data_IF_309313487631
#
_entry.id   IF_309313487631
#
_cell.length_a   1.000
_cell.length_b   1.000
_cell.length_c   1.000
_cell.angle_alpha   90.00
_cell.angle_beta   90.00
_cell.angle_gamma   90.00
#
_symmetry.space_group_name_H-M   'P 1'
#
loop_
_entity.id
_entity.type
_entity.pdbx_description
1 polymer ?
#
# COMPACT_ATOMS: atom_id res chain seq x y z
N UNK A 1 -31.08 -7.41 -10.08
CA UNK A 1 -30.64 -8.63 -8.93
C UNK A 1 -29.42 -7.43 -7.71
N UNK A 2 -28.53 -6.75 -7.89
CA UNK A 2 -28.07 -6.16 -6.90
C UNK A 2 -28.56 -5.00 -5.98
N UNK A 3 -30.20 -4.29 -6.63
CA UNK A 3 -30.78 -3.75 -5.79
C UNK A 3 -31.70 -4.42 -4.73
N UNK A 4 -32.05 -5.46 -5.25
CA UNK A 4 -33.29 -6.68 -4.21
C UNK A 4 -32.31 -6.96 -3.17
N UNK A 5 -31.16 -7.32 -3.76
CA UNK A 5 -30.27 -7.53 -2.26
C UNK A 5 -29.79 -6.95 -1.52
N UNK A 6 -29.88 -5.60 -1.66
CA UNK A 6 -29.73 -4.16 -0.63
C UNK A 6 -30.53 -3.51 -0.28
N UNK A 7 -32.09 -4.24 -0.84
CA UNK A 7 -33.15 -3.77 -0.30
C UNK A 7 -33.46 -4.84 0.94
N UNK A 8 -33.09 -6.17 0.58
CA UNK A 8 -33.64 -7.41 1.47
C UNK A 8 -32.38 -6.99 2.80
N UNK A 9 -31.37 -6.42 2.83
CA UNK A 9 -30.35 -6.45 3.56
C UNK A 9 -30.60 -5.28 4.31
N UNK A 10 -31.28 -3.99 4.22
CA UNK A 10 -32.04 -2.83 4.77
C UNK A 10 -33.12 -3.17 5.45
N UNK A 11 -33.85 -4.50 5.17
CA UNK A 11 -35.03 -4.70 6.02
C UNK A 11 -34.80 -5.66 7.28
N UNK A 12 -33.58 -6.37 7.01
CA UNK A 12 -32.92 -7.53 7.66
C UNK A 12 -32.18 -6.71 8.78
N UNK A 13 -31.43 -5.34 8.48
CA UNK A 13 -31.04 -4.27 9.42
C UNK A 13 -31.50 -3.80 10.44
N UNK A 14 -33.25 -3.71 10.04
CA UNK A 14 -34.35 -2.96 10.69
C UNK A 14 -34.69 -3.96 11.29
N UNK A 15 -35.36 -5.07 11.24
CA UNK A 15 -35.36 -5.95 11.76
C UNK A 15 -34.87 -6.54 13.34
N UNK A 16 -32.71 -6.43 12.58
CA UNK A 16 -32.09 -6.75 13.84
C UNK A 16 -31.97 -5.91 14.93
N UNK A 17 -32.20 -4.40 14.38
CA UNK A 17 -32.21 -3.61 15.10
C UNK A 17 -33.43 -3.58 16.68
N UNK A 18 -34.50 -3.52 15.88
CA UNK A 18 -35.98 -4.17 16.54
C UNK A 18 -35.62 -5.02 17.81
N UNK A 19 -35.62 -6.36 16.60
CA UNK A 19 -35.36 -7.67 17.97
C UNK A 19 -34.03 -7.47 19.09
N UNK A 20 -32.73 -6.44 18.90
CA UNK A 20 -32.24 -6.17 19.36
C UNK A 20 -32.44 -5.72 20.89
N UNK A 21 -33.14 -4.24 20.69
CA UNK A 21 -33.83 -3.15 21.55
C UNK A 21 -34.81 -4.44 22.27
N UNK A 22 -35.35 -5.28 21.44
CA UNK A 22 -36.44 -6.00 22.57
C UNK A 22 -35.54 -6.77 23.42
N UNK A 23 -34.78 -7.71 22.85
CA UNK A 23 -33.99 -8.60 23.80
C UNK A 23 -33.29 -7.92 24.50
N UNK A 24 -32.83 -6.92 24.23
CA UNK A 24 -31.62 -6.08 25.62
C UNK A 24 -32.89 -5.95 26.71
N UNK A 25 -34.06 -5.22 26.33
CA UNK A 25 -34.99 -4.60 27.52
C UNK A 25 -35.31 -5.96 28.18
N UNK A 26 -35.59 -7.00 27.46
CA UNK A 26 -35.85 -8.14 28.01
C UNK A 26 -34.99 -8.60 29.14
N UNK A 27 -33.71 -8.76 28.72
CA UNK A 27 -32.22 -8.95 29.30
C UNK A 27 -32.00 -7.88 30.62
N UNK A 28 -32.98 -6.96 30.22
CA UNK A 28 -32.54 -6.04 31.64
C UNK A 28 -33.44 -6.23 32.70
N UNK A 29 -34.96 -6.63 32.31
CA UNK A 29 -35.88 -6.34 33.53
C UNK A 29 -35.91 -7.95 33.81
N UNK A 30 -35.70 -8.55 33.12
CA UNK A 30 -35.21 -10.16 33.32
C UNK A 30 -34.30 -11.28 32.88
N UNK A 31 -32.88 -11.04 33.69
CA UNK A 31 -32.01 -12.05 33.24
C UNK A 31 -32.14 -13.12 32.94
N UNK A 32 -32.05 -14.06 31.80
CA UNK A 32 -32.37 -15.27 31.56
C UNK A 32 -31.25 -16.00 30.56
N UNK A 33 -30.63 -17.29 30.76
CA UNK A 33 -29.51 -17.52 29.57
C UNK A 33 -29.99 -17.48 28.32
N UNK A 34 -31.52 -17.51 28.04
CA UNK A 34 -32.06 -17.87 26.54
C UNK A 34 -32.14 -16.53 25.76
N UNK A 35 -32.46 -15.25 26.82
CA UNK A 35 -32.24 -14.26 26.33
C UNK A 35 -30.84 -13.58 26.08
N UNK A 36 -30.08 -14.25 26.68
CA UNK A 36 -28.26 -13.92 26.34
C UNK A 36 -27.72 -14.49 25.24
N UNK A 37 -28.37 -15.82 25.19
CA UNK A 37 -27.85 -16.97 23.81
C UNK A 37 -28.39 -15.82 22.54
N UNK A 38 -29.78 -15.41 22.81
CA UNK A 38 -30.55 -15.21 21.59
C UNK A 38 -30.03 -13.73 21.29
N UNK A 39 -29.41 -12.53 22.31
CA UNK A 39 -28.29 -11.60 21.99
C UNK A 39 -27.50 -11.76 21.70
N UNK A 40 -26.46 -12.56 21.60
CA UNK A 40 -25.01 -12.99 20.69
C UNK A 40 -25.52 -13.42 19.42
N UNK A 41 -26.33 -14.04 19.50
CA UNK A 41 -26.84 -14.73 17.67
C UNK A 41 -27.06 -13.35 17.11
N UNK A 42 -27.87 -12.56 17.41
CA UNK A 42 -28.36 -11.28 16.72
C UNK A 42 -27.13 -9.95 16.70
N UNK A 43 -26.07 -10.44 17.71
CA UNK A 43 -24.64 -9.10 17.35
C UNK A 43 -24.15 -9.90 16.12
N UNK A 44 -23.97 -11.50 16.18
CA UNK A 44 -23.40 -12.26 15.18
C UNK A 44 -23.81 -11.79 14.30
N UNK A 45 -24.96 -11.87 13.82
CA UNK A 45 -25.93 -11.54 12.75
C UNK A 45 -25.53 -10.38 11.96
N UNK A 46 -25.56 -9.09 13.23
CA UNK A 46 -25.03 -7.83 12.58
C UNK A 46 -24.18 -7.74 12.22
N UNK A 47 -22.86 -8.52 12.48
CA UNK A 47 -21.56 -8.34 12.26
C UNK A 47 -21.05 -8.49 11.06
N UNK A 48 -22.39 -9.86 10.88
CA UNK A 48 -21.67 -10.66 9.55
C UNK A 48 -22.64 -10.15 8.70
N UNK A 49 -23.66 -9.65 8.68
CA UNK A 49 -24.54 -8.77 7.57
C UNK A 49 -23.02 -7.66 7.59
N UNK A 50 -22.72 -6.68 8.39
CA UNK A 50 -22.07 -5.52 8.20
C UNK A 50 -21.00 -6.46 7.00
N UNK A 51 -20.13 -7.45 7.68
CA UNK A 51 -19.06 -7.84 6.79
C UNK A 51 -19.34 -8.05 5.64
N UNK A 52 -20.71 -8.81 5.16
CA UNK A 52 -21.24 -8.90 3.77
C UNK A 52 -21.42 -7.73 2.86
N UNK A 53 -21.80 -6.57 3.62
CA UNK A 53 -22.60 -5.57 3.07
C UNK A 53 -21.38 -4.57 2.86
N UNK A 54 -20.43 -4.96 3.98
CA UNK A 54 -18.59 -4.51 3.86
C UNK A 54 -19.12 -2.55 4.76
N UNK A 55 -20.13 -2.79 5.24
CA UNK A 55 -20.26 -1.24 6.42
C UNK A 55 -19.20 -1.63 7.39
N UNK A 56 -18.49 -1.18 7.24
CA UNK A 56 -17.18 -1.06 8.93
C UNK A 56 -17.46 -0.33 9.30
N UNK A 57 -18.22 1.37 9.41
CA UNK A 57 -18.58 1.49 10.76
C UNK A 57 -19.36 0.45 11.61
N UNK A 58 -20.61 -0.39 11.08
CA UNK A 58 -21.55 -0.57 11.84
C UNK A 58 -20.63 -2.38 12.16
N UNK A 59 -19.95 -2.77 11.50
CA UNK A 59 -19.03 -3.92 12.49
C UNK A 59 -17.97 -3.59 13.15
N UNK A 60 -17.85 -1.81 13.72
CA UNK A 60 -16.95 -1.80 14.25
C UNK A 60 -17.41 -1.83 15.66
N UNK A 61 -19.05 -1.12 15.21
CA UNK A 61 -19.86 -0.84 16.98
C UNK A 61 -20.60 -1.85 17.17
N UNK A 62 -20.65 -2.80 16.55
CA UNK A 62 -21.85 -4.24 16.86
C UNK A 62 -20.17 -5.22 17.44
N UNK A 63 -19.43 -4.94 17.23
CA UNK A 63 -18.37 -6.15 17.61
C UNK A 63 -17.51 -5.70 19.06
N UNK A 64 -17.91 -3.95 18.97
CA UNK A 64 -17.08 -3.53 20.27
C UNK A 64 -18.23 -3.73 21.46
N UNK A 65 -19.74 -3.96 21.18
CA UNK A 65 -20.62 -3.77 21.95
C UNK A 65 -20.56 -5.65 22.40
N UNK A 66 -20.81 -6.15 21.55
CA UNK A 66 -20.70 -7.72 21.96
C UNK A 66 -19.30 -8.20 22.85
N UNK A 67 -17.73 -7.86 22.41
CA UNK A 67 -16.97 -8.18 23.03
C UNK A 67 -17.02 -7.13 24.35
N UNK A 68 -17.94 -6.22 24.79
CA UNK A 68 -18.00 -5.77 25.95
C UNK A 68 -19.21 -6.55 27.11
N UNK A 69 -19.86 -6.91 26.33
CA UNK A 69 -20.59 -7.82 26.96
C UNK A 69 -20.38 -8.99 27.27
N UNK A 70 -20.00 -9.95 26.50
CA UNK A 70 -19.53 -11.58 26.57
C UNK A 70 -18.03 -11.70 26.53
N UNK A 71 -17.92 -12.29 27.62
CA UNK A 71 -16.31 -12.49 28.19
C UNK A 71 -15.95 -13.66 28.19
N UNK A 72 -16.71 -14.55 27.94
CA UNK A 72 -17.18 -16.33 28.28
C UNK A 72 -15.52 -16.19 26.64
N UNK A 73 -14.81 -17.35 26.44
CA UNK A 73 -13.89 -17.62 25.73
C UNK A 73 -14.61 -17.81 24.57
N UNK A 74 -15.32 -19.04 24.48
CA UNK A 74 -16.09 -19.72 23.03
C UNK A 74 -17.15 -18.64 22.63
N UNK A 75 -17.84 -17.57 23.39
CA UNK A 75 -18.50 -16.66 22.91
C UNK A 75 -18.20 -15.78 22.52
N UNK A 76 -16.75 -14.75 22.88
CA UNK A 76 -15.50 -13.86 21.80
C UNK A 76 -14.88 -14.68 20.81
N UNK A 77 -14.74 -16.09 20.75
CA UNK A 77 -14.38 -16.81 19.34
C UNK A 77 -15.26 -16.81 18.53
N UNK A 78 -16.97 -16.78 18.42
CA UNK A 78 -17.53 -16.66 18.07
C UNK A 78 -18.22 -15.63 17.37
N UNK A 79 -17.39 -14.17 17.93
CA UNK A 79 -17.97 -12.93 17.81
C UNK A 79 -16.87 -12.46 17.13
N UNK A 80 -15.63 -12.90 17.21
CA UNK A 80 -14.41 -12.48 16.41
C UNK A 80 -14.66 -13.50 14.67
N UNK A 81 -14.85 -14.64 14.97
CA UNK A 81 -15.23 -15.13 13.28
C UNK A 81 -13.55 -15.66 13.08
N UNK A 82 -13.81 -16.77 12.46
CA UNK A 82 -12.78 -17.49 11.71
C UNK A 82 -12.77 -17.52 10.67
N UNK A 83 -11.21 -17.60 9.70
CA UNK A 83 -10.84 -18.01 8.46
C UNK A 83 -10.11 -18.58 8.30
N UNK A 84 -10.34 -19.41 7.28
CA UNK A 84 -9.04 -20.24 6.65
C UNK A 84 -7.41 -19.58 5.76
N UNK A 85 -6.35 -19.66 6.10
CA UNK A 85 -5.57 -19.86 5.13
C UNK A 85 -4.90 -21.69 4.64
N UNK A 86 -4.88 -21.43 3.27
CA UNK A 86 -4.78 -22.47 2.49
C UNK A 86 -3.13 -22.22 2.07
N UNK A 87 -2.22 -23.30 2.03
CA UNK A 87 -1.18 -22.71 1.42
C UNK A 87 -0.95 -23.88 0.80
N UNK A 88 -0.26 -22.95 -0.23
CA UNK A 88 0.15 -23.64 -1.86
C UNK A 88 1.81 -24.12 -1.69
N UNK A 89 2.08 -25.06 -2.87
CA UNK A 89 3.48 -25.44 -3.02
C UNK A 89 4.81 -24.56 -3.49
N UNK A 90 4.60 -23.53 -3.55
CA UNK A 90 5.12 -22.50 -4.59
C UNK A 90 6.80 -21.99 -3.71
N UNK A 91 6.36 -22.07 -2.36
CA UNK A 91 7.27 -21.76 -0.63
C UNK A 91 7.59 -22.65 -0.27
N UNK A 92 7.77 -24.11 -0.87
CA UNK A 92 8.63 -25.47 -0.29
C UNK A 92 9.82 -25.69 0.03
N UNK A 93 9.66 -26.03 1.68
CA UNK A 93 11.19 -26.15 2.18
C UNK A 93 11.32 -24.83 3.07
N UNK A 94 10.35 -24.08 2.71
CA UNK A 94 10.24 -22.60 3.68
C UNK A 94 10.10 -22.85 5.37
N UNK A 95 10.55 -22.17 6.25
CA UNK A 95 10.07 -22.38 7.12
C UNK A 95 9.02 -20.84 7.23
N UNK A 96 7.69 -21.21 7.98
CA UNK A 96 6.69 -20.25 8.25
C UNK A 96 6.08 -19.89 9.69
N UNK A 97 6.85 -18.53 9.38
CA UNK A 97 6.48 -17.93 11.11
C UNK A 97 4.80 -16.67 11.04
N UNK A 98 4.38 -17.43 11.86
CA UNK A 98 3.21 -15.89 11.79
C UNK A 98 3.06 -14.89 13.21
N UNK A 99 2.95 -13.49 12.26
CA UNK A 99 2.54 -12.50 13.43
C UNK A 99 1.58 -12.13 13.25
N UNK A 100 0.71 -11.54 14.77
CA UNK A 100 -0.64 -10.92 14.70
C UNK A 100 0.07 -9.65 14.47
N UNK A 101 -0.93 -8.78 13.64
CA UNK A 101 -0.17 -7.42 13.18
C UNK A 101 -1.21 -6.91 14.52
N UNK A 102 -0.74 -5.82 15.32
CA UNK A 102 -1.08 -4.84 16.52
C UNK A 102 -0.76 -3.58 16.42
N UNK A 103 -1.56 -2.79 16.59
CA UNK A 103 -1.05 -1.23 17.05
C UNK A 103 -0.01 -1.50 18.28
N UNK A 104 0.90 -0.30 18.41
CA UNK A 104 1.62 0.22 19.41
C UNK A 104 0.68 1.03 20.13
N UNK A 105 1.51 1.66 21.21
CA UNK A 105 0.97 3.13 22.12
C UNK A 105 0.82 4.12 21.33
N UNK A 106 1.50 4.10 19.90
CA UNK A 106 1.00 5.32 19.05
C UNK A 106 -0.13 5.16 17.65
N UNK A 107 -0.03 3.80 17.72
CA UNK A 107 -1.07 3.15 16.74
C UNK A 107 -0.70 2.92 15.74
N UNK A 108 0.38 2.88 15.22
CA UNK A 108 1.67 2.15 14.43
C UNK A 108 1.84 0.44 14.64
N UNK A 109 1.04 -0.16 13.66
CA UNK A 109 0.96 -1.43 13.24
C UNK A 109 2.13 -2.14 13.49
N UNK A 110 1.95 -3.08 14.12
CA UNK A 110 3.66 -3.89 14.03
C UNK A 110 3.16 -5.36 14.23
N UNK A 111 4.24 -6.57 13.30
CA UNK A 111 3.97 -7.61 13.71
C UNK A 111 4.63 -7.94 15.08
N UNK A 112 3.78 -8.67 15.71
CA UNK A 112 3.70 -9.08 17.61
C UNK A 112 3.55 -10.36 17.20
N UNK A 113 3.96 -11.51 18.67
CA UNK A 113 3.22 -12.33 19.48
C UNK A 113 3.46 -13.70 18.02
N UNK A 114 4.95 -13.61 17.96
CA UNK A 114 5.17 -14.79 16.28
C UNK A 114 5.02 -16.30 17.35
N UNK A 115 4.72 -16.94 16.06
CA UNK A 115 4.83 -18.13 15.87
C UNK A 115 4.40 -19.09 15.03
N UNK A 116 5.46 -19.88 15.11
CA UNK A 116 6.34 -21.06 13.94
C UNK A 116 4.63 -21.72 14.03
N UNK A 117 4.56 -21.87 11.87
CA UNK A 117 3.76 -23.19 11.76
C UNK A 117 4.43 -24.07 11.56
N UNK A 118 5.35 -24.10 11.28
CA UNK A 118 6.72 -25.57 10.76
C UNK A 118 7.32 -25.34 9.73
N UNK A 119 7.13 -26.17 8.36
CA UNK A 119 7.94 -26.03 7.57
C UNK A 119 6.99 -26.52 6.07
N UNK A 120 6.83 -25.86 4.83
CA UNK A 120 6.35 -26.16 3.72
C UNK A 120 6.16 -27.44 3.47
N UNK A 121 5.65 -28.39 2.74
CA UNK A 121 4.14 -28.04 2.71
C UNK A 121 3.61 -28.32 4.03
N UNK A 122 2.42 -27.36 4.11
CA UNK A 122 1.39 -26.74 5.47
C UNK A 122 0.24 -27.04 5.32
N UNK A 123 -0.47 -27.51 6.09
CA UNK A 123 -2.06 -28.11 6.40
C UNK A 123 -2.42 -26.68 6.22
N UNK A 124 -4.21 -26.79 5.87
CA UNK A 124 -4.69 -25.54 6.48
C UNK A 124 -4.51 -25.10 7.82
N UNK A 125 -4.47 -23.51 7.75
CA UNK A 125 -4.54 -23.05 9.38
C UNK A 125 -5.48 -21.99 9.47
N UNK A 126 -6.92 -22.05 10.26
CA UNK A 126 -7.80 -21.76 10.88
C UNK A 126 -7.38 -20.83 11.84
N UNK A 127 -7.46 -19.05 11.72
CA UNK A 127 -7.18 -18.37 12.38
C UNK A 127 -8.26 -17.04 12.59
N UNK A 128 -8.30 -16.94 14.06
CA UNK A 128 -9.27 -16.10 14.26
C UNK A 128 -9.74 -14.66 13.03
N UNK A 129 -10.80 -13.68 12.88
CA UNK A 129 -10.00 -12.74 11.88
C UNK A 129 -8.79 -11.39 12.36
N UNK A 130 -8.58 -10.96 11.74
CA UNK A 130 -7.26 -10.25 11.74
C UNK A 130 -6.47 -9.99 11.02
N UNK A 131 -5.93 -9.21 11.36
CA UNK A 131 -4.43 -8.98 10.03
C UNK A 131 -2.92 -9.43 11.01
N UNK A 132 -2.15 -10.35 9.90
CA UNK A 132 -1.64 -10.98 10.14
C UNK A 132 -0.40 -10.71 9.45
N UNK A 133 1.01 -11.11 9.49
CA UNK A 133 2.28 -10.68 8.50
C UNK A 133 2.73 -12.49 8.71
N UNK A 134 2.74 -13.44 7.65
CA UNK A 134 3.37 -14.47 7.38
C UNK A 134 5.29 -14.40 6.73
N UNK A 135 6.16 -14.56 7.50
CA UNK A 135 7.43 -14.64 7.15
C UNK A 135 7.73 -16.02 6.78
N UNK A 136 8.23 -15.86 5.25
CA UNK A 136 8.72 -17.37 4.74
C UNK A 136 10.46 -17.41 4.43
N UNK A 137 10.90 -18.49 5.36
CA UNK A 137 12.29 -18.37 5.50
C UNK A 137 12.99 -19.51 4.97
N UNK A 138 13.91 -19.36 3.94
CA UNK A 138 14.92 -20.40 3.63
C UNK A 138 16.44 -20.09 3.39
N UNK A 139 16.97 -21.35 3.78
CA UNK A 139 18.68 -20.82 3.60
C UNK A 139 18.52 -20.59 2.19
N UNK A 140 19.64 -19.69 1.95
CA UNK A 140 20.03 -18.74 0.93
C UNK A 140 19.07 -17.90 -0.14
N UNK A 141 17.89 -17.79 0.76
CA UNK A 141 16.60 -17.34 -0.23
C UNK A 141 16.62 -15.80 0.84
N UNK A 142 16.00 -14.57 0.35
CA UNK A 142 15.50 -13.46 1.14
C UNK A 142 14.47 -14.10 1.39
N UNK A 143 13.86 -13.48 3.11
CA UNK A 143 13.02 -13.71 3.39
C UNK A 143 11.58 -13.16 2.85
N UNK A 144 10.39 -13.78 2.28
CA UNK A 144 8.87 -13.45 1.81
C UNK A 144 8.25 -13.00 2.83
N UNK A 145 7.85 -11.61 3.12
CA UNK A 145 6.68 -11.03 3.98
C UNK A 145 5.60 -11.13 3.68
N UNK A 146 4.54 -11.97 4.04
CA UNK A 146 3.16 -11.99 3.21
C UNK A 146 2.06 -11.88 4.31
N UNK A 147 1.98 -10.47 3.60
CA UNK A 147 0.66 -9.37 4.64
C UNK A 147 -0.84 -10.09 4.52
N UNK A 148 -1.65 -10.66 5.18
CA UNK A 148 -3.14 -11.33 4.92
C UNK A 148 -4.13 -10.55 6.18
N UNK A 149 -4.94 -10.44 5.58
CA UNK A 149 -6.56 -10.65 6.13
C UNK A 149 -7.50 -11.21 6.55
N UNK A 150 -7.25 -12.26 7.41
CA UNK A 150 -8.11 -13.20 7.87
C UNK A 150 -9.45 -12.27 7.80
N UNK A 151 -10.46 -13.19 7.19
CA UNK A 151 -11.89 -12.70 7.16
C UNK A 151 -13.14 -13.76 7.47
N UNK A 152 -13.87 -13.77 8.28
CA UNK A 152 -14.76 -14.93 8.61
C UNK A 152 -15.07 -15.92 7.02
N UNK A 153 -15.50 -17.23 7.38
CA UNK A 153 -15.67 -17.75 6.86
C UNK A 153 -15.07 -18.04 5.24
N UNK A 154 -14.00 -17.03 5.32
CA UNK A 154 -13.28 -17.26 3.82
C UNK A 154 -11.75 -17.78 4.26
N UNK A 155 -12.02 -18.64 2.86
CA UNK A 155 -10.59 -19.15 2.49
C UNK A 155 -9.66 -18.50 2.18
N UNK A 156 -8.27 -18.44 2.04
CA UNK A 156 -7.41 -17.21 1.28
C UNK A 156 -6.30 -18.27 1.21
N UNK A 157 -5.97 -18.22 -0.40
CA UNK A 157 -4.58 -18.75 -0.54
C UNK A 157 -3.60 -18.05 -0.40
N UNK A 158 -2.59 -18.87 -0.24
CA UNK A 158 -1.45 -18.11 0.01
C UNK A 158 -0.25 -18.76 -0.13
N UNK A 159 -0.30 -18.53 -1.66
CA UNK A 159 1.62 -19.39 -2.15
C UNK A 159 2.42 -18.41 -2.89
N UNK A 160 3.18 -17.82 -2.26
CA UNK A 160 3.99 -16.96 -2.61
C UNK A 160 5.42 -17.58 -3.16
N UNK A 161 6.23 -17.04 -3.85
CA UNK A 161 7.87 -17.49 -3.88
C UNK A 161 8.77 -17.14 -3.30
N UNK A 162 9.37 -17.48 -2.78
CA UNK A 162 10.74 -17.46 -2.02
C UNK A 162 12.18 -17.30 -2.82
N UNK A 163 12.44 -16.24 -3.33
CA UNK A 163 13.73 -15.99 -4.14
C UNK A 163 15.02 -16.05 -3.47
N UNK A 164 15.90 -16.89 -4.00
CA UNK A 164 17.58 -16.21 -3.56
C UNK A 164 17.58 -15.17 -4.06
N UNK A 165 18.18 -14.58 -2.70
CA UNK A 165 18.99 -13.29 -2.69
C UNK A 165 19.37 -12.40 -3.72
N UNK A 166 20.37 -13.14 -4.75
CA UNK A 166 20.61 -12.85 -6.28
C UNK A 166 20.05 -12.45 -7.22
N UNK A 167 18.66 -13.33 -6.80
CA UNK A 167 17.34 -13.26 -8.17
C UNK A 167 16.47 -12.06 -8.09
N UNK A 168 16.85 -11.35 -7.00
CA UNK A 168 15.66 -10.41 -6.92
C UNK A 168 16.95 -9.30 -7.13
N UNK A 169 15.78 -8.37 -8.73
CA UNK A 169 16.84 -7.18 -8.71
C UNK A 169 17.40 -6.37 -8.02
N UNK A 170 18.71 -5.60 -7.85
CA UNK A 170 18.98 -4.89 -7.28
C UNK A 170 18.36 -3.79 -6.44
N UNK A 171 18.32 -3.10 -5.63
CA UNK A 171 17.01 -2.25 -5.19
C UNK A 171 15.77 -1.94 -4.71
N UNK A 172 15.39 -3.33 -5.45
CA UNK A 172 13.85 -3.60 -5.64
C UNK A 172 13.45 -4.60 -4.38
N UNK A 173 11.82 -4.66 -4.40
CA UNK A 173 11.68 -5.48 -2.89
C UNK A 173 10.37 -6.29 -3.73
N UNK A 174 10.46 -7.53 -3.03
CA UNK A 174 9.46 -8.42 -3.92
C UNK A 174 8.09 -8.08 -3.25
N UNK A 175 7.26 -8.07 -3.69
CA UNK A 175 6.02 -7.72 -3.38
C UNK A 175 4.77 -9.09 -3.92
N UNK A 176 4.60 -10.35 -3.13
CA UNK A 176 3.72 -11.36 -3.16
C UNK A 176 2.42 -11.23 -3.92
N UNK A 177 1.98 -11.85 -4.79
CA UNK A 177 0.49 -11.77 -5.12
C UNK A 177 -0.23 -11.98 -3.94
N UNK A 178 -1.64 -11.32 -4.27
CA UNK A 178 -3.00 -11.72 -2.57
C UNK A 178 -3.84 -11.01 -2.66
N UNK A 179 -4.71 -10.87 -2.01
CA UNK A 179 -6.15 -10.45 -1.88
C UNK A 179 -5.35 -9.40 -0.94
N UNK A 180 -5.62 -8.11 -1.77
CA UNK A 180 -5.80 -6.92 -0.50
C UNK A 180 -6.96 -6.04 -0.76
N UNK A 181 -7.27 -5.17 0.00
CA UNK A 181 -8.21 -4.06 0.69
C UNK A 181 -7.60 -2.87 -0.18
N UNK A 182 -8.25 -2.24 -1.60
CA UNK A 182 -7.91 -1.45 -2.30
C UNK A 182 -9.02 0.09 -1.67
N UNK A 183 -8.22 0.89 -1.94
CA UNK A 183 -9.34 2.22 -1.70
C UNK A 183 -9.17 2.12 -0.28
N UNK A 184 -10.36 2.82 0.40
CA UNK A 184 -10.51 3.07 1.94
C UNK A 184 -12.04 3.10 2.31
N UNK A 185 -12.92 2.01 3.03
CA UNK A 185 -14.08 2.34 2.90
C UNK A 185 -14.62 3.56 4.13
N UNK A 186 -13.74 4.18 4.46
CA UNK A 186 -13.90 5.36 5.01
C UNK A 186 -13.42 6.69 4.72
N UNK A 187 -13.29 7.07 3.43
CA UNK A 187 -13.13 7.91 2.04
C UNK A 187 -14.12 8.67 2.13
N UNK A 188 -14.49 10.18 2.67
CA UNK A 188 -15.68 10.60 2.17
C UNK A 188 -15.03 11.82 0.86
N UNK A 189 -14.24 11.91 1.03
CA UNK A 189 -13.24 13.17 0.21
C UNK A 189 -12.68 13.18 -1.49
N UNK A 190 -13.12 11.69 -1.63
CA UNK A 190 -12.14 11.39 -3.35
C UNK A 190 -12.99 10.12 -4.24
N UNK A 191 -12.41 10.28 -5.24
CA UNK A 191 -12.57 9.12 -6.41
C UNK A 191 -12.37 7.66 -5.48
N UNK A 192 -12.00 7.69 -4.87
CA UNK A 192 -11.72 6.28 -4.04
C UNK A 192 -12.17 5.96 -3.00
N UNK A 193 -13.70 7.13 -2.73
CA UNK A 193 -14.47 6.79 -1.80
C UNK A 193 -15.73 5.58 -2.05
N UNK A 194 -15.69 5.84 -3.95
CA UNK A 194 -16.84 5.13 -4.32
C UNK A 194 -16.16 3.68 -5.23
N UNK A 195 -14.78 3.08 -4.95
CA UNK A 195 -14.23 2.34 -5.42
C UNK A 195 -13.92 1.40 -4.90
N UNK A 196 -13.68 1.80 -2.98
CA UNK A 196 -12.75 0.58 -2.41
C UNK A 196 -13.45 -1.12 -3.03
N UNK A 197 -12.45 -1.85 -2.95
CA UNK A 197 -13.04 -3.42 -2.69
C UNK A 197 -11.64 -4.16 -2.70
N UNK A 198 -12.01 -5.53 -2.29
CA UNK A 198 -10.90 -6.48 -2.06
C UNK A 198 -10.77 -6.93 -3.81
N UNK A 199 -9.47 -6.71 -3.84
CA UNK A 199 -9.27 -7.57 -5.42
C UNK A 199 -7.44 -8.32 -4.89
N UNK A 200 -7.71 -9.53 -6.20
CA UNK A 200 -6.32 -9.97 -6.10
C UNK A 200 -5.64 -9.42 -6.62
N UNK A 201 -4.13 -9.05 -6.57
CA UNK A 201 -3.05 -7.84 -6.87
C UNK A 201 -2.13 -9.31 -7.51
N UNK A 202 -1.56 -9.46 -8.76
CA UNK A 202 -0.77 -10.41 -8.41
C UNK A 202 0.89 -10.14 -8.23
N UNK A 203 1.78 -10.82 -8.06
CA UNK A 203 2.79 -10.83 -7.82
C UNK A 203 3.92 -9.65 -8.54
N UNK A 204 4.85 -8.75 -7.96
CA UNK A 204 5.93 -7.91 -8.39
C UNK A 204 6.74 -7.67 -8.33
N UNK A 205 7.97 -6.98 -8.77
CA UNK A 205 8.94 -6.15 -8.03
C UNK A 205 8.83 -4.88 -7.80
N UNK A 206 8.80 -4.14 -7.43
CA UNK A 206 9.17 -2.94 -7.07
C UNK A 206 10.32 -2.08 -6.47
N UNK A 207 10.71 -1.03 -7.36
CA UNK A 207 12.05 -0.54 -6.25
C UNK A 207 11.77 0.09 -5.41
N UNK A 208 12.34 0.06 -4.13
CA UNK A 208 12.54 0.33 -2.75
C UNK A 208 11.83 1.61 -2.47
N UNK A 209 13.38 2.59 -3.60
CA UNK A 209 13.48 3.99 -2.49
C UNK A 209 12.85 4.56 -4.31
N UNK A 210 12.06 6.04 -3.74
CA UNK A 210 12.08 6.89 -5.17
C UNK A 210 13.39 6.90 -6.00
N UNK A 211 13.96 7.52 -7.00
CA UNK A 211 14.71 8.35 -7.60
C UNK A 211 15.54 9.30 -6.97
N UNK A 212 16.48 9.16 -6.61
CA UNK A 212 17.11 10.43 -5.67
C UNK A 212 17.98 11.36 -7.37
N UNK A 213 18.53 12.70 -6.72
CA UNK A 213 18.56 13.59 -7.79
C UNK A 213 19.94 13.32 -8.60
N UNK A 214 20.94 12.61 -8.28
CA UNK A 214 22.15 12.04 -9.06
C UNK A 214 21.62 10.54 -10.01
N UNK A 215 20.61 10.33 -9.60
CA UNK A 215 20.37 9.10 -10.51
C UNK A 215 19.45 9.50 -11.71
N UNK A 216 18.74 10.76 -11.60
CA UNK A 216 18.02 11.20 -12.45
C UNK A 216 18.99 11.99 -13.54
N UNK A 217 20.14 12.60 -12.85
CA UNK A 217 21.19 13.38 -13.43
C UNK A 217 21.71 12.39 -14.34
N UNK A 218 22.27 11.04 -14.02
CA UNK A 218 22.29 10.30 -14.83
C UNK A 218 21.53 9.76 -15.58
N UNK A 219 20.72 9.59 -15.96
CA UNK A 219 19.44 8.97 -16.71
C UNK A 219 20.04 10.40 -18.28
N UNK A 220 19.64 11.91 -17.29
CA UNK A 220 19.70 12.80 -18.67
C UNK A 220 20.84 12.91 -18.69
N UNK A 221 22.39 12.68 -18.39
CA UNK A 221 23.35 12.62 -19.01
C UNK A 221 23.61 11.89 -20.41
N UNK A 222 22.75 10.30 -20.37
CA UNK A 222 22.77 9.20 -21.17
C UNK A 222 21.88 10.17 -22.28
N UNK A 223 21.13 10.80 -22.19
CA UNK A 223 19.78 11.52 -23.45
C UNK A 223 20.66 12.13 -24.64
N UNK A 224 20.09 12.25 -25.51
CA UNK A 224 20.81 13.15 -26.66
C UNK A 224 20.94 14.54 -26.20
N UNK A 225 21.99 15.46 -26.43
CA UNK A 225 22.37 16.70 -26.32
C UNK A 225 21.25 17.66 -26.40
N UNK A 226 20.05 17.72 -27.15
CA UNK A 226 18.74 18.30 -26.75
C UNK A 226 18.06 17.75 -26.04
N UNK A 227 18.11 17.08 -25.26
CA UNK A 227 17.05 16.39 -24.29
C UNK A 227 17.50 15.96 -22.94
N UNK A 228 19.00 16.57 -22.78
CA UNK A 228 19.43 16.67 -21.30
C UNK A 228 19.29 17.71 -20.29
N UNK A 229 17.34 17.89 -20.17
CA UNK A 229 16.75 18.88 -19.07
C UNK A 229 15.48 17.96 -18.99
N UNK A 230 15.26 18.85 -17.97
CA UNK A 230 14.37 18.72 -17.41
C UNK A 230 13.49 19.59 -16.79
N UNK A 231 12.08 19.55 -16.90
CA UNK A 231 11.40 21.44 -16.37
C UNK A 231 10.01 20.63 -15.51
N UNK A 232 9.74 21.59 -14.74
CA UNK A 232 8.43 21.83 -14.34
C UNK A 232 7.21 22.40 -15.21
N UNK A 233 6.16 22.11 -15.06
CA UNK A 233 4.90 23.02 -15.56
C UNK A 233 4.26 23.79 -15.01
N UNK A 234 4.41 23.54 -13.59
CA UNK A 234 3.41 24.61 -12.74
C UNK A 234 3.90 25.72 -11.97
N UNK A 235 5.44 26.11 -11.70
CA UNK A 235 6.12 27.10 -10.87
C UNK A 235 6.53 28.27 -11.95
N UNK A 236 5.58 29.41 -11.65
CA UNK A 236 6.52 30.58 -11.91
C UNK A 236 8.27 30.66 -11.93
N UNK A 237 8.96 30.75 -12.76
CA UNK A 237 10.08 30.71 -12.33
C UNK A 237 10.76 28.77 -12.78
N UNK A 238 9.91 28.20 -13.00
CA UNK A 238 9.83 26.43 -13.50
C UNK A 238 11.29 26.08 -13.20
N UNK A 239 11.71 25.18 -11.73
CA UNK A 239 12.75 24.48 -11.82
C UNK A 239 13.64 23.82 -12.98
N UNK A 240 14.39 23.95 -13.38
CA UNK A 240 15.20 22.99 -14.63
C UNK A 240 16.55 22.73 -14.11
N UNK A 241 16.31 21.00 -14.21
CA UNK A 241 17.55 20.60 -14.07
C UNK A 241 18.12 20.05 -15.16
N UNK A 242 19.20 20.51 -15.71
CA UNK A 242 19.65 20.31 -16.79
C UNK A 242 21.58 19.96 -16.72
N UNK A 243 21.65 18.98 -17.58
CA UNK A 243 23.15 18.04 -16.82
C UNK A 243 24.20 19.18 -18.31
N UNK A 244 25.37 19.52 -17.44
CA UNK A 244 26.59 20.34 -18.59
C UNK A 244 27.78 19.32 -18.29
N UNK A 245 28.15 19.32 -19.53
CA UNK A 245 29.50 18.16 -19.55
C UNK A 245 30.86 18.72 -18.73
N UNK A 246 31.26 18.01 -17.88
CA UNK A 246 32.41 18.44 -17.29
C UNK A 246 31.91 19.15 -15.46
N UNK A 247 30.33 19.60 -15.60
CA UNK A 247 30.08 20.29 -14.61
C UNK A 247 28.97 19.32 -14.01
N UNK A 248 28.37 18.03 -14.75
CA UNK A 248 27.59 17.13 -14.14
C UNK A 248 25.86 18.36 -13.73
N UNK A 249 25.23 17.66 -12.95
CA UNK A 249 23.47 18.09 -12.78
C UNK A 249 23.46 19.60 -12.09
N UNK A 250 22.96 20.51 -12.74
CA UNK A 250 22.46 21.54 -12.17
C UNK A 250 20.79 21.84 -12.43
N UNK A 251 20.54 22.24 -10.78
CA UNK A 251 19.19 22.78 -11.08
C UNK A 251 19.12 24.28 -11.07
N UNK A 252 18.38 24.55 -11.72
CA UNK A 252 18.04 26.11 -11.48
C UNK A 252 17.04 25.96 -10.88
N UNK A 253 16.55 26.77 -9.70
CA UNK A 253 15.52 27.23 -9.54
C UNK A 253 15.41 29.07 -9.51
N UNK A 254 14.26 29.41 -10.29
CA UNK A 254 14.19 31.24 -10.32
C UNK A 254 15.63 31.80 -10.68
N UNK A 255 16.17 31.25 -11.23
CA UNK A 255 17.44 31.73 -11.97
C UNK A 255 18.53 31.57 -11.14
N UNK A 256 18.19 30.89 -9.82
CA UNK A 256 19.92 30.33 -9.42
C UNK A 256 20.29 29.05 -9.41
N UNK A 257 21.53 28.81 -9.83
CA UNK A 257 21.74 27.45 -9.85
C UNK A 257 22.46 26.88 -8.58
N UNK A 258 21.87 25.59 -8.51
CA UNK A 258 22.39 24.47 -7.84
C UNK A 258 23.34 23.42 -8.56
N UNK A 259 24.51 23.58 -8.86
CA UNK A 259 25.54 22.60 -9.56
C UNK A 259 25.29 21.31 -8.08
N UNK A 260 25.41 20.34 -9.11
CA UNK A 260 25.64 18.79 -8.49
C UNK A 260 26.41 18.50 -7.20
N UNK A 261 26.09 18.48 -6.10
CA UNK A 261 26.96 17.93 -4.80
C UNK A 261 26.93 19.31 -3.74
N UNK A 262 26.08 20.49 -4.29
CA UNK A 262 25.60 21.57 -3.17
C UNK A 262 24.87 20.80 -2.03
N UNK A 263 25.53 21.29 -1.09
CA UNK A 263 24.33 21.08 0.39
C UNK A 263 23.43 21.94 0.56
N UNK A 264 22.22 22.07 0.86
CA UNK A 264 21.21 22.88 0.89
C UNK A 264 20.47 22.63 2.33
N UNK A 265 20.47 22.97 3.29
CA UNK A 265 20.34 22.68 4.46
C UNK A 265 20.99 21.39 5.44
N UNK A 266 22.25 21.82 5.36
CA UNK A 266 23.36 20.22 5.45
C UNK A 266 22.73 19.03 5.03
N UNK A 267 22.22 19.19 3.69
CA UNK A 267 21.91 17.77 3.04
C UNK A 267 22.59 17.89 1.41
N UNK A 268 23.30 16.81 1.07
CA UNK A 268 23.91 16.67 -0.03
C UNK A 268 22.75 16.64 -0.78
N UNK A 269 22.69 17.03 -1.75
CA UNK A 269 21.45 17.03 -3.01
C UNK A 269 21.38 15.94 -3.94
N UNK A 270 22.60 15.44 -3.94
CA UNK A 270 22.87 14.04 -4.76
C UNK A 270 22.23 12.46 -4.53
N UNK A 271 21.48 12.85 -3.11
CA UNK A 271 21.01 11.53 -2.39
C UNK A 271 20.01 12.45 -2.01
N UNK A 272 19.07 13.25 -2.54
CA UNK A 272 18.24 13.34 -1.75
C UNK A 272 17.06 12.94 -2.59
N UNK A 273 15.70 12.78 -2.40
CA UNK A 273 14.26 11.97 -3.12
C UNK A 273 13.94 13.25 -4.34
N UNK A 274 14.30 13.21 -5.69
CA UNK A 274 13.76 13.97 -6.57
C UNK A 274 12.73 13.34 -7.34
N UNK A 275 12.05 14.96 -7.82
CA UNK A 275 10.69 14.42 -8.91
C UNK A 275 10.88 15.93 -9.55
N UNK A 276 10.78 15.93 -11.22
CA UNK A 276 9.88 16.81 -11.83
C UNK A 276 9.98 16.04 -13.19
N UNK A 277 9.14 14.87 -13.14
CA UNK A 277 9.01 14.01 -14.33
C UNK A 277 7.51 14.36 -14.76
N UNK A 278 6.80 14.46 -15.97
CA UNK A 278 6.38 14.16 -16.51
C UNK A 278 6.53 12.68 -16.86
N UNK A 279 4.88 12.57 -17.21
CA UNK A 279 4.57 11.26 -17.80
C UNK A 279 5.32 10.65 -18.63
N UNK A 280 5.29 11.03 -19.67
CA UNK A 280 6.62 10.83 -20.67
C UNK A 280 8.21 10.19 -20.62
N UNK A 281 8.68 11.35 -19.39
CA UNK A 281 9.68 11.19 -19.14
C UNK A 281 9.94 10.27 -18.24
N UNK A 282 8.95 10.33 -17.08
CA UNK A 282 8.47 8.92 -16.28
C UNK A 282 8.67 7.60 -16.93
N UNK A 283 8.09 7.65 -17.88
CA UNK A 283 8.47 6.03 -18.67
C UNK A 283 9.38 5.58 -19.23
N UNK A 284 10.24 7.10 -19.87
CA UNK A 284 11.60 7.05 -20.24
C UNK A 284 12.72 6.33 -19.40
N UNK A 285 12.80 6.79 -17.79
CA UNK A 285 13.47 6.57 -16.79
C UNK A 285 13.33 5.28 -16.42
N UNK A 286 11.69 4.76 -16.46
CA UNK A 286 11.68 3.42 -16.10
C UNK A 286 12.32 2.26 -16.96
N UNK A 287 12.28 2.60 -18.36
CA UNK A 287 12.50 2.24 -19.63
C UNK A 287 14.32 2.11 -19.51
N UNK A 288 15.08 2.80 -19.22
CA UNK A 288 16.11 3.09 -19.28
C UNK A 288 16.79 2.19 -17.88
N UNK A 289 16.08 2.16 -16.24
CA UNK A 289 16.11 2.12 -15.71
C UNK A 289 16.00 0.39 -15.68
N UNK A 290 14.82 -0.38 -16.36
CA UNK A 290 14.90 -1.67 -16.75
C UNK A 290 15.78 -2.13 -17.54
N UNK A 291 16.01 -1.42 -18.82
CA UNK A 291 17.22 -1.99 -19.83
C UNK A 291 18.61 -2.15 -19.00
N UNK A 292 18.56 -1.41 -17.74
CA UNK A 292 20.48 -1.36 -16.98
C UNK A 292 20.23 -2.53 -16.10
N UNK A 293 18.94 -3.16 -15.89
CA UNK A 293 18.98 -4.30 -15.29
C UNK A 293 18.51 -5.91 -16.19
N UNK A 294 18.83 -5.99 -17.30
CA UNK A 294 18.16 -6.03 -18.37
C UNK A 294 16.65 -7.04 -18.30
N UNK A 295 16.12 -6.13 -18.12
CA UNK A 295 14.92 -6.34 -18.08
C UNK A 295 13.61 -5.20 -18.28
N UNK A 296 14.12 -5.06 -20.08
CA UNK A 296 13.08 -4.51 -21.06
C UNK A 296 11.99 -4.12 -21.26
N UNK A 297 10.79 -4.53 -20.04
CA UNK A 297 9.59 -4.40 -19.50
C UNK A 297 9.36 -4.59 -18.32
N UNK A 298 10.26 -3.42 -17.97
CA UNK A 298 9.99 -2.51 -16.66
C UNK A 298 8.77 -1.82 -16.91
N UNK A 299 7.83 -1.75 -15.83
CA UNK A 299 6.90 -0.23 -16.09
C UNK A 299 6.40 0.38 -15.07
N UNK A 300 5.69 1.21 -15.30
CA UNK A 300 5.08 2.44 -14.29
C UNK A 300 3.84 1.61 -13.27
N UNK A 301 3.93 1.49 -11.89
CA UNK A 301 2.90 0.74 -11.47
C UNK A 301 1.77 1.14 -11.78
N UNK A 302 0.58 0.14 -11.55
CA UNK A 302 -0.99 0.88 -11.46
C UNK A 302 -1.11 1.38 -9.64
N UNK A 303 -2.46 1.33 -9.56
CA UNK A 303 -2.68 2.07 -8.59
C UNK A 303 -3.06 0.85 -7.75
N UNK A 304 -3.65 -0.48 -8.31
CA UNK A 304 -3.66 -1.54 -7.16
C UNK A 304 -2.31 -2.10 -6.77
N UNK A 305 -1.20 -2.14 -7.53
CA UNK A 305 0.31 -2.40 -7.01
C UNK A 305 0.79 -1.32 -6.45
N UNK A 306 0.96 0.16 -6.09
CA UNK A 306 1.16 1.39 -5.86
C UNK A 306 0.26 0.92 -4.53
N UNK A 307 -0.70 0.44 -4.08
CA UNK A 307 -1.64 0.66 -3.07
C UNK A 307 -1.50 -0.85 -1.97
N UNK A 308 -0.83 -1.66 -2.72
CA UNK A 308 -0.63 -3.01 -2.30
C UNK A 308 1.10 -3.07 -2.08
N UNK A 309 1.47 -2.47 -2.82
CA UNK A 309 2.81 -1.96 -2.11
C UNK A 309 2.89 -0.91 -0.84
N UNK A 310 2.28 -0.41 -0.70
CA UNK A 310 2.35 0.37 0.52
C UNK A 310 1.25 -0.20 2.12
N UNK A 311 0.51 -0.67 1.28
CA UNK A 311 -0.68 -1.13 2.28
C UNK A 311 -0.59 -2.38 3.16
N UNK A 312 -0.33 -3.54 2.16
CA UNK A 312 -0.30 -4.80 2.65
C UNK A 312 -1.72 -5.62 1.75
N UNK A 313 -2.23 -6.31 3.11
CA UNK A 313 -3.73 -6.53 2.53
C UNK A 313 -4.99 -6.13 3.41
N UNK A 314 -4.18 -5.39 4.60
CA UNK A 314 -5.72 -4.71 5.14
C UNK A 314 -6.25 -3.53 5.46
N UNK A 315 -5.32 -2.98 4.50
CA UNK A 315 -5.90 -1.59 3.59
C UNK A 315 -5.59 -0.38 4.73
N UNK A 316 -4.29 -0.25 5.54
CA UNK A 316 -4.00 0.18 6.45
C UNK A 316 -3.74 1.68 5.77
N UNK A 317 -4.47 2.95 6.49
CA UNK A 317 -4.56 4.70 6.05
C UNK A 317 -2.88 4.72 5.30
N UNK A 318 -1.90 4.54 6.19
CA UNK A 318 -0.30 4.99 6.22
C UNK A 318 0.28 3.56 6.30
N UNK A 319 1.64 3.78 5.85
CA UNK A 319 2.51 2.41 5.84
C UNK A 319 2.78 1.90 7.10
N UNK A 320 2.55 2.29 8.31
CA UNK A 320 2.31 2.44 9.23
C UNK A 320 1.54 2.05 9.90
N UNK A 321 0.34 2.28 9.43
CA UNK A 321 -1.12 2.25 10.25
C UNK A 321 -2.39 2.77 9.82
N UNK A 322 -3.26 3.16 10.71
CA UNK A 322 -4.46 3.98 10.41
C UNK A 322 -4.18 5.48 11.37
N UNK A 323 -3.20 5.49 12.16
CA UNK A 323 -3.09 7.18 12.94
C UNK A 323 -2.09 7.33 12.31
N UNK A 324 -2.46 8.68 11.82
CA UNK A 324 -1.42 9.45 11.85
C UNK A 324 -0.07 9.83 12.84
N UNK A 325 1.39 9.57 12.79
CA UNK A 325 2.38 9.95 13.23
C UNK A 325 3.01 10.84 12.96
N UNK A 326 3.34 11.87 14.15
CA UNK A 326 4.40 12.94 13.63
C UNK A 326 5.62 12.40 13.59
N UNK A 327 5.87 13.28 12.10
CA UNK A 327 7.70 12.74 11.50
C UNK A 327 8.12 11.29 10.76
N UNK A 328 6.82 10.53 10.75
CA UNK A 328 6.83 9.09 10.24
C UNK A 328 7.36 9.17 8.80
N UNK A 329 6.60 10.15 7.99
CA UNK A 329 7.12 10.56 6.29
C UNK A 329 7.33 11.81 6.34
N UNK A 330 8.35 12.16 5.35
CA UNK A 330 8.07 13.48 4.99
C UNK A 330 7.39 14.31 4.11
N UNK A 331 6.22 14.75 5.12
CA UNK A 331 5.39 15.96 4.77
C UNK A 331 5.27 16.93 5.21
N UNK A 332 4.96 18.06 5.23
CA UNK A 332 4.48 19.35 5.62
C UNK A 332 3.70 19.02 6.95
N UNK A 333 4.74 19.07 8.06
CA UNK A 333 3.76 19.10 9.74
C UNK A 333 3.57 20.85 10.27
N UNK A 334 2.45 21.35 10.33
CA UNK A 334 2.53 22.49 10.74
C UNK A 334 2.91 23.91 9.86
N UNK A 335 3.22 25.10 10.64
CA UNK A 335 4.16 25.98 9.80
C UNK A 335 5.60 25.85 9.33
N UNK A 336 5.94 24.99 8.29
CA UNK A 336 7.47 25.09 7.88
C UNK A 336 7.12 26.14 6.55
N UNK A 337 8.26 26.77 6.47
CA UNK A 337 7.92 28.17 6.00
C UNK A 337 9.05 27.42 4.33
N UNK A 338 9.82 26.33 4.54
CA UNK A 338 10.59 25.73 3.11
C UNK A 338 10.88 24.15 3.47
N UNK A 339 9.69 23.58 3.46
CA UNK A 339 9.43 21.89 2.77
C UNK A 339 10.87 21.94 1.98
N UNK A 340 11.29 20.47 2.42
CA UNK A 340 12.77 20.20 1.29
C UNK A 340 12.69 18.24 1.22
N UNK A 341 12.57 17.97 -0.08
CA UNK A 341 13.14 15.93 0.02
C UNK A 341 14.25 15.83 1.04
N UNK A 342 13.91 14.49 1.26
CA UNK A 342 14.96 14.06 2.10
C UNK A 342 15.86 13.18 1.65
N UNK A 343 16.84 12.42 1.75
CA UNK A 343 17.39 11.25 1.30
C UNK A 343 16.35 9.82 2.00
N UNK A 344 16.27 9.18 0.48
CA UNK A 344 15.38 8.15 0.44
C UNK A 344 15.70 6.70 1.80
N UNK A 345 14.60 6.68 2.38
CA UNK A 345 14.71 5.80 4.03
C UNK A 345 15.11 6.89 5.01
N UNK A 346 15.11 8.16 4.62
CA UNK A 346 15.08 8.47 6.34
C UNK A 346 13.97 8.38 7.30
N UNK A 347 12.67 8.17 6.51
CA UNK A 347 11.85 8.08 7.29
C UNK A 347 11.39 7.00 7.49
N UNK A 348 12.30 6.22 8.61
CA UNK A 348 12.08 4.65 8.86
C UNK A 348 10.37 4.26 9.44
N UNK A 349 9.86 5.08 9.62
CA UNK A 349 7.91 4.32 9.87
C UNK A 349 7.23 4.79 8.52
N UNK A 350 7.83 5.40 8.01
CA UNK A 350 7.47 5.31 6.14
C UNK A 350 8.37 4.44 5.35
N UNK A 351 7.91 2.79 6.23
CA UNK A 351 8.57 1.50 5.37
C UNK A 351 7.18 0.77 5.44
N UNK A 352 6.98 0.30 4.30
CA UNK A 352 5.27 -0.67 4.25
C UNK A 352 5.87 -2.11 4.88
N UNK A 353 4.34 -3.37 4.85
CA UNK A 353 4.83 -4.34 5.41
C UNK A 353 6.04 -5.50 4.84
N UNK A 354 6.26 -5.11 3.08
CA UNK A 354 7.08 -5.49 2.06
C UNK A 354 8.42 -4.85 2.41
N UNK A 355 8.60 -3.99 3.15
CA UNK A 355 9.88 -2.96 3.02
C UNK A 355 10.12 -2.01 1.78
N UNK A 356 9.28 -1.57 1.39
CA UNK A 356 9.15 -0.77 0.66
C UNK A 356 9.47 0.74 1.29
N UNK A 357 9.96 1.94 1.01
CA UNK A 357 10.20 2.64 1.99
C UNK A 357 9.75 4.19 0.89
N UNK A 358 9.27 5.60 1.48
CA UNK A 358 9.07 6.47 1.02
C UNK A 358 7.87 6.22 0.31
N UNK A 359 6.57 5.87 0.93
CA UNK A 359 5.24 6.03 0.04
C UNK A 359 4.49 6.42 0.57
N UNK A 360 4.66 7.59 1.35
CA UNK A 360 3.20 8.30 2.26
C UNK A 360 4.33 9.73 2.80
N UNK A 361 4.82 10.31 1.18
CA UNK A 361 5.05 11.64 1.09
C UNK A 361 6.90 11.41 0.77
N UNK A 362 7.72 12.35 0.68
CA UNK A 362 8.69 12.47 -0.03
C UNK A 362 8.44 12.83 -1.26
N UNK A 363 8.64 12.32 -2.18
CA UNK A 363 8.09 12.75 -3.51
C UNK A 363 7.29 12.08 -3.94
N UNK A 364 6.13 12.39 -4.65
CA UNK A 364 5.17 11.19 -5.51
C UNK A 364 5.30 10.82 -6.58
N UNK A 365 4.54 9.75 -6.41
CA UNK A 365 4.81 8.50 -7.99
C UNK A 365 3.67 8.71 -8.90
N UNK A 366 4.03 8.86 -9.93
CA UNK A 366 3.34 8.17 -10.80
C UNK A 366 2.91 6.66 -10.66
N UNK A 367 1.49 6.84 -11.69
CA UNK A 367 0.81 5.25 -11.82
C UNK A 367 0.27 5.58 -13.22
N UNK A 368 0.50 4.16 -13.73
CA UNK A 368 -0.13 3.86 -14.99
C UNK A 368 -1.29 3.79 -15.19
N UNK A 369 -2.54 4.10 -14.02
CA UNK A 369 -3.86 4.07 -14.27
C UNK A 369 -4.59 5.23 -14.39
N UNK A 370 -5.50 5.35 -15.44
CA UNK A 370 -6.14 6.54 -15.69
C UNK A 370 -6.89 7.22 -14.49
N UNK A 371 -7.43 8.77 -14.47
CA UNK A 371 -8.21 8.83 -13.69
C UNK A 371 -9.59 8.76 -14.24
N UNK A 372 -10.41 8.67 -13.89
CA UNK A 372 -12.26 8.72 -13.74
C UNK A 372 -13.55 9.57 -13.49
N UNK A 373 -13.74 10.29 -14.09
CA UNK A 373 -14.22 11.32 -14.29
C UNK A 373 -15.48 10.85 -13.89
N UNK A 374 -17.05 12.05 -12.92
CA UNK A 374 -17.77 11.31 -13.49
C UNK A 374 -19.02 11.11 -15.04
N UNK A 375 -18.17 11.60 -15.84
CA UNK A 375 -18.30 11.54 -17.40
C UNK A 375 -17.75 10.09 -18.05
N UNK A 376 -17.06 9.06 -17.18
CA UNK A 376 -16.04 8.13 -17.71
C UNK A 376 -14.46 8.50 -17.74
N UNK A 377 -13.47 7.30 -18.41
CA UNK A 377 -12.37 7.52 -18.56
C UNK A 377 -11.67 8.51 -19.15
N UNK A 378 -10.73 9.53 -18.59
CA UNK A 378 -10.14 10.11 -18.85
C UNK A 378 -8.80 10.23 -19.04
N UNK A 379 -8.46 9.34 -20.83
CA UNK A 379 -7.18 9.15 -20.37
C UNK A 379 -6.09 9.63 -20.70
N UNK A 380 -6.17 10.96 -21.15
CA UNK A 380 -5.41 12.53 -21.14
C UNK A 380 -4.64 12.59 -19.40
N UNK A 381 -5.19 11.29 -18.21
CA UNK A 381 -5.04 11.99 -16.95
C UNK A 381 -4.20 10.55 -16.34
N UNK A 382 -3.19 10.77 -16.03
CA UNK A 382 -3.14 9.73 -14.57
C UNK A 382 -2.80 9.94 -12.98
N UNK A 383 -3.60 8.78 -12.33
CA UNK A 383 -3.13 9.15 -10.98
C UNK A 383 -1.96 9.12 -10.45
N UNK A 384 -1.61 9.68 -9.74
CA UNK A 384 -0.50 10.14 -8.88
C UNK A 384 -0.94 9.76 -6.96
N UNK A 385 0.22 9.00 -6.89
CA UNK A 385 -0.01 8.59 -5.43
C UNK A 385 1.13 8.82 -4.06
N UNK A 386 0.70 8.69 -3.43
CA UNK A 386 1.60 9.05 -1.94
C UNK A 386 2.21 10.33 -1.70
N UNK A 387 2.03 11.16 -2.35
CA UNK A 387 2.10 12.97 -1.77
C UNK A 387 3.50 12.84 -1.92
N UNK A 388 3.69 14.47 -1.19
CA UNK A 388 4.76 15.17 -1.62
C UNK A 388 5.58 15.96 0.14
N UNK A 389 6.87 16.38 -0.60
CA UNK A 389 7.37 16.77 0.96
C UNK A 389 7.15 17.96 1.15
N UNK A 390 6.53 19.10 0.30
CA UNK A 390 5.43 20.21 0.05
C UNK A 390 3.94 19.46 0.13
N UNK A 391 3.18 18.68 0.95
CA UNK A 391 2.24 18.47 0.83
C UNK A 391 1.54 18.18 2.51
N UNK A 392 0.71 18.05 2.90
CA UNK A 392 0.20 17.61 3.52
C UNK A 392 0.31 16.65 3.70
N UNK A 393 0.24 15.43 4.84
CA UNK A 393 0.13 14.20 4.72
C UNK A 393 -1.40 13.68 4.38
N UNK A 394 -0.95 13.14 2.84
CA UNK A 394 -1.65 12.20 2.47
C UNK A 394 -1.92 10.67 2.39
N UNK A 395 -2.92 10.20 2.57
CA UNK A 395 -3.35 8.81 2.70
C UNK A 395 -2.66 8.45 1.91
N UNK A 396 -2.25 7.08 2.05
CA UNK A 396 -1.66 5.88 0.98
C UNK A 396 -2.56 5.19 -0.28
N UNK A 397 -4.02 5.82 0.09
CA UNK A 397 -5.38 5.24 -0.34
C UNK A 397 -5.80 5.93 -1.65
N UNK A 398 -5.33 7.51 -1.31
CA UNK A 398 -5.89 8.79 -1.99
C UNK A 398 -4.87 8.99 -3.40
N UNK A 399 -5.47 9.24 -4.60
CA UNK A 399 -4.59 9.82 -5.93
C UNK A 399 -4.92 11.19 -6.11
N UNK A 400 -3.43 11.59 -6.40
CA UNK A 400 -4.41 13.06 -7.41
C UNK A 400 -4.12 12.57 -8.55
N UNK A 401 -4.58 13.56 -9.20
CA UNK A 401 -4.31 13.02 -11.39
C UNK A 401 -4.30 14.61 -11.58
N UNK A 402 -3.15 14.40 -13.17
CA UNK A 402 -2.15 14.85 -13.01
C UNK A 402 -2.50 14.77 -14.77
N UNK A 403 -2.71 15.87 -15.82
CA UNK A 403 -2.22 15.93 -17.26
C UNK A 403 -1.36 15.06 -17.93
N UNK A 404 -0.88 14.02 -19.00
CA UNK A 404 0.22 13.53 -19.10
C UNK A 404 1.37 14.25 -19.98
N UNK A 405 0.97 15.48 -19.86
CA UNK A 405 2.17 16.57 -20.65
C UNK A 405 2.87 17.40 -19.62
N UNK A 406 1.84 17.58 -18.29
CA UNK A 406 2.35 18.34 -16.97
C UNK A 406 3.99 17.63 -16.23
N UNK A 407 4.71 17.75 -16.06
CA UNK A 407 5.70 18.15 -15.26
C UNK A 407 5.37 18.39 -13.94
N UNK A 408 4.50 17.49 -12.90
CA UNK A 408 4.27 17.94 -11.60
C UNK A 408 6.01 18.19 -10.52
N UNK A 409 5.93 19.34 -10.31
CA UNK A 409 6.94 19.38 -9.12
C UNK A 409 6.76 18.43 -8.19
N UNK A 410 7.42 17.71 -7.74
CA UNK A 410 7.98 16.95 -6.59
C UNK A 410 7.41 15.44 -7.16
N UNK A 411 6.70 15.59 -8.45
CA UNK A 411 6.59 13.49 -8.99
C UNK A 411 7.39 13.25 -9.71
N UNK A 412 7.52 11.98 -9.17
CA UNK A 412 9.02 10.82 -9.63
C UNK A 412 7.85 9.43 -10.03
N UNK A 413 8.73 8.69 -10.10
CA UNK A 413 8.44 7.29 -10.16
C UNK A 413 9.37 6.33 -9.51
N UNK A 414 8.29 4.84 -9.80
CA UNK A 414 9.19 3.97 -8.74
C UNK A 414 8.26 2.56 -10.01
N UNK A 415 9.52 2.18 -10.34
CA UNK A 415 9.29 1.38 -11.60
C UNK A 415 9.34 -0.17 -10.80
N UNK A 416 8.10 -0.96 -11.40
CA UNK A 416 7.73 -2.24 -11.03
C UNK A 416 7.99 -3.26 -12.20
N UNK A 417 8.47 -4.09 -11.56
CA UNK A 417 8.99 -5.79 -12.73
C UNK A 417 6.98 -6.71 -12.50
N UNK A 418 7.03 -7.24 -13.47
CA UNK A 418 5.90 -8.45 -13.01
C UNK A 418 6.70 -9.65 -13.29
N UNK A 419 6.50 -10.78 -11.98
CA UNK A 419 6.81 -12.11 -12.24
C UNK A 419 6.88 -12.55 -13.27
N UNK A 420 5.67 -12.27 -14.37
CA UNK A 420 5.59 -12.88 -15.83
C UNK A 420 6.91 -12.54 -17.13
N UNK A 421 7.18 -10.83 -16.51
CA UNK A 421 8.05 -10.85 -17.13
C UNK A 421 9.53 -10.77 -16.69
N UNK A 422 9.54 -11.11 -15.27
CA UNK A 422 10.77 -11.17 -14.63
C UNK A 422 11.59 -12.95 -15.33
N UNK A 423 10.35 -14.10 -14.22
CA UNK A 423 10.49 -15.41 -15.70
C UNK A 423 10.99 -15.40 -16.97
N UNK A 424 10.69 -14.49 -18.04
CA UNK A 424 10.39 -14.68 -18.96
C UNK A 424 12.05 -14.11 -19.68
N UNK A 425 12.28 -12.89 -18.57
CA UNK A 425 13.91 -12.91 -18.78
C UNK A 425 14.62 -13.58 -18.69
N UNK A 426 14.82 -14.07 -17.38
CA UNK A 426 15.34 -15.54 -17.01
C UNK A 426 15.82 -16.36 -18.05
N UNK A 427 14.74 -17.28 -18.98
CA UNK A 427 14.88 -17.97 -19.98
C UNK A 427 15.83 -17.47 -21.58
N UNK A 428 15.58 -16.38 -21.46
CA UNK A 428 16.56 -15.71 -22.58
C UNK A 428 17.86 -15.75 -22.23
N UNK A 429 18.33 -15.59 -20.70
CA UNK A 429 19.88 -15.45 -21.02
C UNK A 429 20.06 -17.21 -20.27
N UNK A 430 19.57 -18.25 -20.60
CA UNK A 430 20.20 -19.46 -20.03
C UNK A 430 20.38 -20.20 -21.53
N UNK A 431 21.65 -20.87 -20.86
CA UNK A 431 21.99 -21.74 -22.26
C UNK A 431 20.88 -21.91 -23.45
#
# INVERSE_FOLDING_TARGET
CHFSILETAKELEQETVNALTTIETAQRLRPTGEARRLLLQLYILRITLAEDTQDEPIKRLYRTMALNRFHDPAQRARIIGRGTIRFGDRARGARVTLFTILPDKRGVLLPQKPRSLGTTPLGDASLPQGSYLLRFEKTGHTPTLFPVLVRRNLTQVVDPYVFPAEAIPRGYVYVPGGISMLGNPSDTLGETAWTWSFAKVEGFFIRRYPFTFAELTRFIAQRPEGKRQLHSSFYRGKPVLRYEEGKGGILNIQGTDFPEGTTVKGQDWRRVAFGLLDYRTATEVVAWEGNSLGLECAQIPSKEEYQRAARGADGRTYPWGNVWVKKAGAAIEGRQQFPMPTPPGTHKLDTSPFGVSDLSGNVSSWTRSSYKSAFGEAPDYRLVAGGAYSQFPIPTYYFQWFDLSEAADEVSVRPVISLKCFFQSQKKTGP
#
